data_IF_278636914935
#
_entry.id   IF_278636914935
#
_cell.length_a   1.000
_cell.length_b   1.000
_cell.length_c   1.000
_cell.angle_alpha   90.00
_cell.angle_beta   90.00
_cell.angle_gamma   90.00
#
_symmetry.space_group_name_H-M   'P 1'
#
loop_
_entity.id
_entity.type
_entity.pdbx_description
1 polymer ?
#
# COMPACT_ATOMS: atom_id res chain seq x y z
N UNK A 1 8.77 -15.69 -8.29
CA UNK A 1 8.37 -14.83 -7.21
C UNK A 1 7.36 -15.67 -6.39
N UNK A 2 5.94 -16.45 -6.96
CA UNK A 2 5.30 -16.72 -5.92
C UNK A 2 5.63 -18.46 -4.82
N UNK A 3 6.13 -19.00 -5.89
CA UNK A 3 6.47 -20.36 -5.65
C UNK A 3 6.42 -21.05 -4.08
N UNK A 4 6.16 -21.29 -3.84
CA UNK A 4 6.13 -21.44 -2.00
C UNK A 4 5.32 -21.11 -0.94
N UNK A 5 5.19 -20.00 -1.69
CA UNK A 5 3.98 -18.63 -1.09
C UNK A 5 2.47 -19.07 -0.72
N UNK A 6 2.05 -19.67 -2.53
CA UNK A 6 0.40 -19.70 -2.75
C UNK A 6 0.32 -21.53 -2.01
N UNK A 7 0.94 -22.14 -1.08
CA UNK A 7 0.66 -23.49 -0.76
C UNK A 7 0.33 -22.60 0.91
N UNK A 8 0.71 -21.50 1.62
CA UNK A 8 0.59 -21.27 2.80
C UNK A 8 -0.73 -19.66 2.71
N UNK A 9 -0.83 -19.43 1.85
CA UNK A 9 -1.36 -18.28 1.80
C UNK A 9 -1.81 -17.79 0.26
N UNK A 10 -3.22 -17.05 0.19
CA UNK A 10 -3.21 -16.55 -1.30
C UNK A 10 -2.30 -15.11 -1.72
N UNK A 11 -1.88 -15.17 -2.77
CA UNK A 11 -1.38 -13.73 -3.17
C UNK A 11 -2.17 -13.20 -4.04
N UNK A 12 -2.00 -11.25 -3.33
CA UNK A 12 -3.18 -10.81 -4.52
C UNK A 12 -2.46 -10.81 -5.41
N UNK A 13 -3.08 -10.01 -6.45
CA UNK A 13 -2.45 -9.87 -8.14
C UNK A 13 -1.77 -8.38 -7.92
N UNK A 14 -2.26 -7.52 -7.01
CA UNK A 14 -1.41 -6.47 -6.93
C UNK A 14 0.08 -6.89 -6.48
N UNK A 15 0.33 -8.02 -5.21
CA UNK A 15 1.31 -8.42 -4.28
C UNK A 15 2.05 -9.08 -5.91
N UNK A 16 1.57 -9.71 -6.44
CA UNK A 16 2.28 -10.30 -7.53
C UNK A 16 3.08 -9.51 -8.44
N UNK A 17 2.12 -8.56 -8.92
CA UNK A 17 2.74 -7.33 -9.84
C UNK A 17 3.78 -6.60 -9.19
N UNK A 18 3.80 -6.24 -8.40
CA UNK A 18 4.81 -5.07 -7.37
C UNK A 18 6.13 -5.95 -7.25
N UNK A 19 5.62 -7.22 -6.85
CA UNK A 19 7.01 -8.01 -6.36
C UNK A 19 8.04 -8.72 -7.65
N UNK A 20 7.35 -8.39 -8.48
CA UNK A 20 8.25 -8.79 -9.91
C UNK A 20 9.20 -7.79 -10.50
N UNK A 21 8.73 -6.17 -10.48
CA UNK A 21 9.30 -5.29 -10.47
C UNK A 21 10.47 -4.84 -9.65
N UNK A 22 10.14 -4.86 -8.24
CA UNK A 22 10.52 -4.40 -7.16
C UNK A 22 11.54 -5.26 -7.06
N UNK A 23 11.59 -6.74 -6.92
CA UNK A 23 12.26 -7.92 -6.74
C UNK A 23 13.45 -7.79 -8.54
N UNK A 24 13.26 -7.31 -8.57
CA UNK A 24 14.41 -7.40 -10.05
C UNK A 24 15.16 -6.02 -9.66
N UNK A 25 14.41 -5.04 -9.35
CA UNK A 25 15.47 -3.99 -9.07
C UNK A 25 16.09 -4.13 -7.81
N UNK A 26 15.99 -4.74 -6.63
CA UNK A 26 17.03 -4.98 -5.66
C UNK A 26 17.97 -6.10 -6.12
N UNK A 27 17.40 -6.62 -6.73
CA UNK A 27 18.10 -8.22 -7.51
C UNK A 27 19.65 -7.15 -8.47
N UNK A 28 19.27 -6.48 -9.25
CA UNK A 28 20.05 -5.70 -10.03
C UNK A 28 20.95 -4.98 -8.88
N UNK A 29 20.27 -4.02 -7.94
CA UNK A 29 21.05 -2.79 -7.26
C UNK A 29 22.31 -4.23 -6.59
N UNK A 30 22.68 -4.94 -5.92
CA UNK A 30 23.20 -6.02 -5.61
C UNK A 30 24.15 -6.40 -6.21
N UNK A 31 23.74 -6.78 -7.71
CA UNK A 31 23.97 -7.03 -8.54
C UNK A 31 25.57 -6.30 -9.21
N UNK A 32 24.69 -5.16 -9.51
CA UNK A 32 25.90 -4.11 -10.02
C UNK A 32 26.99 -3.50 -9.20
N UNK A 33 26.51 -3.77 -7.81
CA UNK A 33 27.54 -3.32 -6.79
C UNK A 33 28.54 -4.37 -6.62
N UNK A 34 28.60 -5.64 -6.45
CA UNK A 34 29.43 -7.00 -6.09
C UNK A 34 30.28 -6.99 -7.84
N UNK A 35 29.24 -6.52 -9.40
CA UNK A 35 30.41 -6.39 -10.07
C UNK A 35 31.27 -5.30 -10.45
N UNK A 36 30.91 -4.17 -9.85
CA UNK A 36 31.64 -3.19 -9.70
C UNK A 36 32.95 -3.60 -8.82
N UNK A 37 32.66 -4.32 -7.77
CA UNK A 37 34.15 -4.55 -6.47
C UNK A 37 34.59 -5.59 -7.64
N UNK A 38 34.12 -6.86 -7.71
CA UNK A 38 34.89 -7.27 -9.04
C UNK A 38 35.56 -7.12 -9.61
N UNK A 39 35.30 -6.15 -10.38
CA UNK A 39 36.43 -5.71 -11.78
C UNK A 39 37.40 -4.39 -11.01
N UNK A 40 36.97 -3.74 -9.99
CA UNK A 40 38.09 -3.32 -9.17
C UNK A 40 39.23 -4.22 -8.25
N UNK A 41 38.57 -5.22 -7.86
CA UNK A 41 39.68 -6.39 -7.72
C UNK A 41 40.64 -6.92 -8.77
N UNK A 42 39.66 -7.28 -10.07
CA UNK A 42 40.53 -7.77 -10.95
C UNK A 42 41.62 -7.02 -11.35
N UNK A 43 41.22 -5.51 -11.25
CA UNK A 43 42.77 -4.84 -11.65
C UNK A 43 43.99 -5.34 -11.03
N UNK A 44 43.81 -5.80 -9.78
CA UNK A 44 45.16 -5.99 -8.65
C UNK A 44 45.24 -7.12 -8.06
N UNK A 45 44.25 -7.91 -8.66
CA UNK A 45 44.28 -9.53 -9.09
C UNK A 45 45.56 -10.15 -9.83
N UNK A 46 45.93 -11.56 -9.86
CA UNK A 46 47.25 -12.09 -10.59
C UNK A 46 45.89 -12.89 -11.37
N UNK A 47 45.30 -13.65 -10.78
CA UNK A 47 44.11 -14.35 -11.23
C UNK A 47 42.53 -14.02 -11.16
N UNK A 48 41.50 -14.69 -11.86
CA UNK A 48 39.90 -13.91 -12.14
C UNK A 48 39.34 -15.21 -10.39
N UNK A 49 40.31 -16.17 -10.34
CA UNK A 49 39.21 -16.97 -8.96
C UNK A 49 40.48 -15.81 -7.83
N UNK A 50 41.04 -15.26 -7.57
CA UNK A 50 41.83 -14.65 -6.78
C UNK A 50 40.78 -13.15 -6.54
N UNK A 51 40.55 -12.45 -7.39
CA UNK A 51 39.86 -11.55 -7.58
C UNK A 51 38.68 -11.71 -6.85
N UNK A 52 37.92 -12.72 -7.72
CA UNK A 52 36.44 -13.04 -7.08
C UNK A 52 36.07 -13.38 -5.26
N UNK A 53 37.29 -14.36 -5.29
CA UNK A 53 37.77 -14.43 -3.65
C UNK A 53 37.50 -13.05 -2.81
N UNK A 54 38.67 -12.21 -3.38
CA UNK A 54 38.23 -11.06 -2.19
C UNK A 54 37.38 -9.82 -2.85
N UNK A 55 36.95 -10.00 -3.76
CA UNK A 55 35.35 -9.32 -3.98
C UNK A 55 34.27 -10.07 -2.98
N UNK A 56 34.07 -11.31 -3.04
CA UNK A 56 33.06 -11.76 -2.58
C UNK A 56 33.30 -11.60 -0.56
N UNK A 57 34.49 -10.87 -0.44
CA UNK A 57 35.21 -11.11 1.20
C UNK A 57 34.60 -9.53 1.56
N UNK A 58 35.55 -8.31 0.51
CA UNK A 58 34.97 -7.44 0.51
C UNK A 58 33.28 -6.59 0.50
N UNK A 59 33.09 -7.34 -0.25
CA UNK A 59 31.26 -6.77 -0.76
C UNK A 59 30.70 -7.81 0.82
N UNK A 60 30.67 -8.68 1.50
CA UNK A 60 29.99 -9.56 2.17
C UNK A 60 29.04 -8.71 3.12
N UNK A 61 29.76 -7.77 3.98
CA UNK A 61 29.80 -6.59 5.02
C UNK A 61 28.19 -5.94 4.47
N UNK A 62 28.87 -4.97 3.48
CA UNK A 62 27.91 -4.24 2.59
C UNK A 62 26.78 -4.84 2.01
N UNK A 63 26.62 -5.50 1.49
CA UNK A 63 25.91 -6.59 1.04
C UNK A 63 24.87 -6.99 1.83
N UNK A 64 25.39 -7.69 3.32
CA UNK A 64 24.45 -8.24 4.13
C UNK A 64 24.11 -6.83 4.99
N UNK A 65 25.09 -5.96 5.20
CA UNK A 65 24.08 -4.97 5.97
C UNK A 65 22.87 -4.31 4.98
N UNK A 66 23.09 -4.26 3.31
CA UNK A 66 22.17 -3.42 3.18
C UNK A 66 20.68 -4.84 2.46
N UNK A 67 21.28 -5.20 2.76
CA UNK A 67 19.99 -6.82 2.09
C UNK A 67 18.94 -7.09 3.60
N UNK A 68 19.86 -6.82 4.73
CA UNK A 68 19.10 -6.74 6.05
C UNK A 68 18.09 -5.66 6.39
N UNK A 69 19.01 -4.78 6.00
CA UNK A 69 17.88 -2.93 5.94
C UNK A 69 16.63 -3.39 4.87
N UNK A 70 17.05 -3.81 3.63
CA UNK A 70 15.17 -3.96 2.94
C UNK A 70 14.51 -5.46 3.39
N UNK A 71 15.25 -6.53 4.02
CA UNK A 71 14.42 -7.03 4.65
C UNK A 71 13.76 -6.85 5.78
N UNK A 72 14.22 -6.23 6.31
CA UNK A 72 13.51 -5.83 7.70
C UNK A 72 12.54 -4.72 7.25
N UNK A 73 12.95 -3.95 6.49
CA UNK A 73 11.47 -2.74 6.12
C UNK A 73 10.58 -3.31 5.13
N UNK A 74 10.74 -4.79 4.31
CA UNK A 74 9.91 -5.52 4.06
C UNK A 74 8.96 -6.29 5.22
N UNK A 75 9.47 -7.13 6.16
CA UNK A 75 9.09 -7.61 7.25
C UNK A 75 8.18 -6.84 8.13
N UNK A 76 8.38 -5.16 7.82
CA UNK A 76 7.71 -4.05 8.61
C UNK A 76 6.09 -4.17 7.77
N UNK A 77 6.31 -4.67 7.11
CA UNK A 77 4.62 -4.14 6.18
C UNK A 77 3.78 -5.76 6.70
N UNK A 78 4.49 -6.54 7.61
CA UNK A 78 3.70 -7.84 8.29
C UNK A 78 2.85 -7.33 9.33
N UNK A 79 3.23 -6.08 9.39
CA UNK A 79 2.54 -5.29 10.91
C UNK A 79 1.06 -4.71 10.30
N UNK A 80 0.97 -4.55 9.64
CA UNK A 80 -0.43 -3.87 8.85
C UNK A 80 -1.36 -5.25 9.14
N UNK A 81 -2.69 -3.94 9.70
CA UNK A 81 -3.88 -4.77 9.90
C UNK A 81 -4.54 -5.03 7.95
N UNK A 82 -4.37 -4.30 7.33
CA UNK A 82 -4.16 -4.42 5.76
C UNK A 82 -3.68 -5.91 5.33
N UNK A 83 -4.36 -6.77 4.98
CA UNK A 83 -3.50 -8.83 4.80
C UNK A 83 -2.92 -8.46 3.13
N UNK A 84 -3.25 -7.50 2.71
CA UNK A 84 -2.26 -6.87 1.41
C UNK A 84 -0.70 -6.59 2.02
N UNK A 85 -0.36 -5.69 3.25
CA UNK A 85 0.49 -5.78 3.35
C UNK A 85 1.25 -6.76 3.83
N UNK A 86 0.78 -7.74 5.14
CA UNK A 86 1.35 -9.01 5.25
C UNK A 86 1.97 -9.54 3.92
N UNK A 87 0.72 -9.91 2.59
CA UNK A 87 1.21 -10.79 1.27
C UNK A 87 2.49 -9.91 0.74
N UNK A 88 2.43 -8.69 0.94
CA UNK A 88 3.75 -7.58 0.00
C UNK A 88 5.01 -7.78 1.06
N UNK A 89 4.92 -7.87 2.43
CA UNK A 89 5.85 -8.13 3.27
C UNK A 89 6.80 -9.35 3.35
N UNK A 90 5.88 -10.65 3.23
CA UNK A 90 6.49 -11.79 3.02
C UNK A 90 7.09 -12.17 1.65
N UNK A 91 6.17 -12.16 0.68
CA UNK A 91 6.64 -12.33 -0.26
C UNK A 91 7.94 -11.26 -0.90
N UNK A 92 8.00 -10.32 -0.87
CA UNK A 92 9.42 -9.61 -0.65
C UNK A 92 10.67 -9.48 0.35
N UNK A 93 9.98 -10.02 1.24
CA UNK A 93 11.15 -10.36 2.12
C UNK A 93 11.95 -11.77 1.81
N UNK A 94 11.30 -13.00 1.09
CA UNK A 94 11.54 -14.31 0.87
C UNK A 94 12.64 -13.60 -0.65
N UNK A 95 11.69 -12.47 -1.38
CA UNK A 95 12.60 -12.35 -2.33
C UNK A 95 14.12 -11.52 -1.86
N UNK A 96 14.18 -11.06 -1.33
CA UNK A 96 15.58 -10.83 -0.90
C UNK A 96 16.37 -11.43 -0.45
N UNK A 97 16.09 -12.56 -0.17
CA UNK A 97 17.19 -13.42 0.69
C UNK A 97 17.42 -14.51 -0.23
N UNK A 98 16.09 -14.42 -1.58
CA UNK A 98 16.66 -15.70 -2.79
C UNK A 98 17.75 -14.57 -3.92
N UNK A 99 17.67 -13.35 -3.88
CA UNK A 99 17.99 -12.15 -4.83
C UNK A 99 19.73 -12.32 -4.39
N UNK A 100 19.89 -12.43 -2.75
CA UNK A 100 21.12 -12.31 -2.09
C UNK A 100 22.00 -13.29 -2.31
N UNK A 101 21.14 -14.40 -1.97
CA UNK A 101 22.07 -15.66 -1.85
C UNK A 101 22.45 -15.99 -3.88
N UNK A 102 21.74 -15.25 -4.77
CA UNK A 102 21.78 -15.88 -6.17
C UNK A 102 23.26 -14.65 -6.13
N UNK A 103 23.29 -13.18 -5.93
CA UNK A 103 24.04 -12.53 -6.06
C UNK A 103 25.52 -13.15 -5.41
N UNK A 104 25.38 -13.86 -4.84
CA UNK A 104 26.80 -14.30 -3.96
C UNK A 104 26.88 -15.58 -4.19
N UNK A 105 26.17 -17.11 -4.85
CA UNK A 105 26.48 -18.14 -5.30
C UNK A 105 26.03 -18.16 -6.90
N UNK A 106 25.08 -18.02 -6.99
CA UNK A 106 25.10 -17.79 -8.93
C UNK A 106 25.97 -16.48 -9.93
N UNK A 107 25.89 -15.87 -9.19
CA UNK A 107 26.60 -14.59 -10.18
C UNK A 107 27.82 -14.43 -10.16
N UNK A 108 28.48 -15.16 -8.99
CA UNK A 108 30.68 -15.09 -9.01
C UNK A 108 30.48 -16.36 -10.02
N UNK A 109 29.75 -17.20 -9.93
CA UNK A 109 30.32 -18.28 -10.86
C UNK A 109 29.93 -18.48 -12.31
N UNK A 110 28.72 -17.30 -12.61
CA UNK A 110 28.90 -16.90 -13.97
C UNK A 110 29.93 -15.77 -14.45
N UNK A 111 30.42 -15.04 -13.75
CA UNK A 111 30.66 -14.67 -14.03
C UNK A 111 32.71 -14.97 -13.95
N UNK A 112 32.75 -16.31 -13.30
CA UNK A 112 34.11 -16.95 -13.77
C UNK A 112 34.18 -17.15 -15.32
N UNK A 113 33.03 -17.92 -15.13
CA UNK A 113 32.80 -19.14 -16.21
C UNK A 113 32.73 -18.29 -17.62
N UNK A 114 32.25 -16.74 -17.79
CA UNK A 114 32.23 -16.09 -18.68
C UNK A 114 33.19 -14.71 -18.64
N UNK A 115 34.20 -14.62 -17.63
CA UNK A 115 35.09 -13.93 -17.71
C UNK A 115 35.83 -13.16 -18.86
N UNK A 116 36.35 -14.20 -19.80
CA UNK A 116 37.12 -14.27 -21.01
C UNK A 116 36.18 -13.56 -22.14
N UNK A 117 34.75 -13.83 -22.23
CA UNK A 117 34.06 -13.53 -23.04
C UNK A 117 33.48 -11.91 -22.71
N UNK A 118 33.54 -11.31 -21.10
CA UNK A 118 32.95 -10.57 -21.02
C UNK A 118 34.10 -9.29 -21.10
N UNK A 119 35.06 -9.81 -21.03
CA UNK A 119 36.25 -9.15 -21.33
C UNK A 119 36.67 -8.19 -22.96
N UNK A 120 36.43 -9.33 -23.36
CA UNK A 120 37.00 -9.70 -25.38
C UNK A 120 35.56 -8.58 -26.09
N UNK A 121 34.36 -8.16 -25.61
CA UNK A 121 33.63 -7.69 -25.93
C UNK A 121 32.89 -6.40 -24.72
N UNK A 122 34.11 -6.10 -24.25
CA UNK A 122 33.91 -4.72 -23.38
C UNK A 122 34.12 -3.39 -24.15
N UNK A 123 32.87 -2.84 -24.08
CA UNK A 123 32.52 -1.13 -25.06
C UNK A 123 33.53 -0.36 -23.63
N UNK A 124 33.48 0.68 -24.51
CA UNK A 124 33.75 1.93 -23.07
C UNK A 124 32.37 2.27 -22.56
N UNK A 125 32.15 2.35 -21.11
CA UNK A 125 31.28 3.26 -21.00
C UNK A 125 30.71 4.39 -21.36
N UNK A 126 29.56 4.10 -21.65
CA UNK A 126 28.69 5.53 -21.66
C UNK A 126 28.36 6.19 -20.30
N UNK A 127 29.59 6.58 -19.39
CA UNK A 127 29.10 7.37 -18.05
C UNK A 127 29.77 8.56 -18.58
N UNK A 128 29.54 9.57 -18.20
CA UNK A 128 30.25 11.12 -18.31
C UNK A 128 30.75 11.09 -16.74
N UNK A 129 32.17 11.84 -17.09
CA UNK A 129 33.20 11.90 -16.21
C UNK A 129 32.46 13.09 -15.05
N UNK A 130 31.70 12.14 -14.03
CA UNK A 130 31.54 12.89 -12.70
C UNK A 130 32.74 13.86 -12.06
N UNK A 131 33.94 13.46 -12.00
CA UNK A 131 35.38 13.70 -11.08
C UNK A 131 35.55 14.88 -11.13
N UNK A 132 34.52 16.38 -12.08
CA UNK A 132 34.65 17.50 -11.76
C UNK A 132 33.78 18.11 -11.17
N UNK A 133 32.76 17.17 -10.86
CA UNK A 133 31.23 17.55 -10.55
C UNK A 133 31.42 16.78 -8.98
N UNK A 134 31.95 15.97 -8.55
CA UNK A 134 32.78 15.21 -7.70
C UNK A 134 33.58 16.19 -6.73
N UNK A 135 34.37 16.43 -7.51
CA UNK A 135 35.37 17.77 -6.49
C UNK A 135 34.48 18.90 -6.27
N UNK A 136 33.72 19.08 -6.98
CA UNK A 136 33.02 20.89 -6.91
C UNK A 136 32.11 20.01 -4.92
N UNK A 137 31.55 19.04 -5.39
CA UNK A 137 30.65 18.84 -4.01
C UNK A 137 31.34 18.91 -3.20
N UNK A 138 32.43 18.01 -2.64
CA UNK A 138 33.38 17.86 -2.11
C UNK A 138 33.86 19.18 -1.45
N UNK A 139 34.34 20.17 -2.10
CA UNK A 139 35.01 21.18 -2.11
C UNK A 139 33.91 22.12 -1.07
N UNK A 140 32.51 22.07 -1.61
CA UNK A 140 31.60 23.11 -1.00
C UNK A 140 30.48 21.99 0.15
N UNK A 141 31.11 21.14 0.29
CA UNK A 141 30.15 20.12 1.13
C UNK A 141 29.26 20.99 2.00
N UNK A 142 29.73 22.02 3.03
CA UNK A 142 28.69 23.12 4.29
C UNK A 142 27.98 23.35 3.44
N UNK A 143 27.77 24.18 2.04
CA UNK A 143 27.14 24.64 1.24
C UNK A 143 25.74 23.78 0.93
N UNK A 144 26.29 22.53 0.14
CA UNK A 144 25.28 21.20 0.12
C UNK A 144 24.22 20.94 1.47
N UNK A 145 24.99 20.87 1.94
CA UNK A 145 24.32 20.24 3.19
C UNK A 145 23.27 21.90 4.08
N UNK A 146 24.15 22.54 3.54
CA UNK A 146 22.96 23.43 4.17
C UNK A 146 21.46 23.76 2.74
N UNK A 147 21.85 23.39 1.93
CA UNK A 147 20.71 23.66 0.52
C UNK A 147 20.15 22.47 1.10
N UNK A 148 20.42 21.04 1.51
CA UNK A 148 19.70 20.06 1.46
C UNK A 148 18.54 20.31 3.03
N UNK A 149 19.24 20.73 3.86
CA UNK A 149 18.45 21.19 5.31
C UNK A 149 17.18 21.98 5.11
N UNK A 150 17.81 23.10 3.69
CA UNK A 150 16.69 24.21 3.83
C UNK A 150 15.77 23.75 2.99
N UNK A 151 15.86 22.39 1.74
CA UNK A 151 14.69 21.56 1.50
C UNK A 151 13.74 20.80 2.32
N UNK A 152 14.26 20.41 3.10
CA UNK A 152 13.99 19.28 4.14
C UNK A 152 12.10 19.92 4.49
N UNK A 153 12.45 21.88 5.07
CA UNK A 153 10.87 21.94 5.39
C UNK A 153 10.42 22.36 4.27
N UNK A 154 10.59 22.55 3.58
CA UNK A 154 9.39 22.62 2.25
C UNK A 154 9.14 21.38 1.77
N UNK A 155 9.61 20.03 2.08
CA UNK A 155 9.63 19.02 1.61
C UNK A 155 8.54 18.21 2.59
N UNK A 156 8.77 18.16 3.64
CA UNK A 156 8.19 18.16 5.19
C UNK A 156 6.38 18.12 4.73
N UNK A 157 6.49 19.70 4.56
CA UNK A 157 5.19 20.53 4.25
C UNK A 157 4.38 20.38 3.48
N UNK A 158 4.79 19.68 1.87
CA UNK A 158 4.22 19.71 0.69
C UNK A 158 3.88 18.01 1.08
N UNK A 159 4.20 17.20 1.22
CA UNK A 159 4.33 15.72 1.89
C UNK A 159 2.86 15.87 2.88
N UNK A 160 3.12 16.61 3.87
CA UNK A 160 1.80 16.18 5.09
C UNK A 160 0.85 16.95 3.89
N UNK A 161 0.10 17.92 2.81
CA UNK A 161 -0.45 18.19 2.37
C UNK A 161 -0.84 17.40 1.17
N UNK A 162 -0.04 16.60 0.53
CA UNK A 162 -0.81 15.47 -0.38
C UNK A 162 -1.89 14.85 0.26
N UNK A 163 -3.02 14.73 -1.28
CA UNK A 163 -4.08 14.10 -0.84
C UNK A 163 -4.06 13.13 -1.57
N UNK A 164 -4.17 11.61 -0.20
CA UNK A 164 -3.77 10.14 -1.04
C UNK A 164 -5.51 10.03 -1.96
N UNK A 165 -5.18 9.08 -3.17
CA UNK A 165 -6.51 9.15 -3.37
C UNK A 165 -6.56 7.61 -3.33
N UNK A 166 -7.81 7.21 -2.76
CA UNK A 166 -8.56 5.93 -2.49
C UNK A 166 -8.99 5.10 -3.13
N UNK A 167 -9.53 5.84 -4.16
CA UNK A 167 -10.90 5.58 -5.25
C UNK A 167 -10.27 4.58 -6.29
N UNK A 168 -10.18 3.71 -6.29
CA UNK A 168 -9.53 2.57 -7.42
C UNK A 168 -10.43 2.57 -8.67
N UNK A 169 -11.63 3.03 -8.54
CA UNK A 169 -12.86 2.79 -10.02
C UNK A 169 -12.03 4.32 -11.12
N UNK A 170 -11.18 5.07 -10.62
CA UNK A 170 -11.05 6.08 -10.91
C UNK A 170 -9.90 5.80 -11.99
N UNK A 171 -9.54 5.26 -11.92
CA UNK A 171 -8.02 4.92 -12.25
C UNK A 171 -8.43 3.73 -13.86
N UNK A 172 -10.11 3.71 -13.79
CA UNK A 172 -10.52 2.80 -14.97
C UNK A 172 -10.54 3.92 -16.05
N UNK A 173 -9.98 2.85 -16.94
CA UNK A 173 -10.25 3.51 -18.73
C UNK A 173 -11.56 4.69 -18.74
N UNK A 174 -11.85 5.59 -19.41
CA UNK A 174 -13.18 6.34 -19.99
C UNK A 174 -14.04 5.67 -20.25
N UNK A 175 -13.29 4.89 -21.60
CA UNK A 175 -14.24 3.83 -21.93
C UNK A 175 -14.89 2.49 -21.73
N UNK A 176 -14.35 2.32 -20.41
CA UNK A 176 -14.79 1.47 -19.63
C UNK A 176 -16.45 1.43 -19.70
N UNK A 177 -17.24 0.19 -19.55
CA UNK A 177 -18.65 0.16 -19.42
C UNK A 177 -19.19 0.50 -18.01
N UNK A 178 -18.19 0.20 -16.85
CA UNK A 178 -18.29 0.51 -15.66
C UNK A 178 -18.61 2.29 -15.26
N UNK A 179 -17.09 2.66 -15.94
CA UNK A 179 -17.00 4.26 -15.86
C UNK A 179 -18.24 5.01 -16.97
N UNK A 180 -18.42 4.40 -18.05
CA UNK A 180 -19.60 5.09 -18.87
C UNK A 180 -21.17 5.09 -17.56
N UNK A 181 -21.27 3.21 -16.92
CA UNK A 181 -22.33 3.59 -16.38
C UNK A 181 -22.45 4.23 -15.00
N UNK A 182 -21.44 4.39 -14.38
CA UNK A 182 -20.98 5.31 -13.17
C UNK A 182 -21.41 7.03 -13.77
N UNK A 183 -21.09 7.09 -14.75
CA UNK A 183 -20.66 8.55 -15.56
C UNK A 183 -22.91 8.96 -15.74
N UNK A 184 -23.25 7.86 -16.00
CA UNK A 184 -24.64 7.48 -16.35
C UNK A 184 -25.58 8.06 -15.06
N UNK A 185 -24.97 7.02 -13.99
CA UNK A 185 -25.71 7.51 -12.80
C UNK A 185 -25.92 8.76 -11.56
N UNK A 186 -24.40 8.93 -12.48
CA UNK A 186 -24.26 10.26 -11.51
C UNK A 186 -25.09 11.58 -12.16
N UNK A 187 -24.87 11.60 -13.71
CA UNK A 187 -25.94 12.78 -14.41
C UNK A 187 -27.53 12.51 -14.46
N UNK A 188 -27.71 10.80 -14.52
CA UNK A 188 -29.40 11.24 -14.63
C UNK A 188 -30.03 10.66 -13.98
N UNK A 189 -29.43 10.21 -12.35
CA UNK A 189 -30.03 10.06 -11.27
C UNK A 189 -29.34 10.60 -10.24
N UNK A 190 -28.70 11.31 -10.23
CA UNK A 190 -28.01 12.23 -9.22
C UNK A 190 -27.20 10.80 -8.27
N UNK A 191 -26.97 9.92 -8.50
CA UNK A 191 -26.67 8.37 -8.03
C UNK A 191 -24.82 8.02 -8.18
N UNK A 192 -24.23 8.58 -6.85
CA UNK A 192 -22.58 8.69 -7.36
C UNK A 192 -22.07 7.66 -5.92
N UNK A 193 -22.66 7.36 -5.00
CA UNK A 193 -22.20 6.26 -4.13
C UNK A 193 -23.39 5.73 -3.71
N UNK A 194 -23.40 4.32 -2.96
CA UNK A 194 -23.91 3.76 -2.61
C UNK A 194 -24.11 3.14 -1.22
N UNK A 195 -25.27 2.93 0.21
CA UNK A 195 -24.65 2.51 0.82
C UNK A 195 -25.61 1.57 1.30
N UNK A 196 -25.36 0.51 1.83
CA UNK A 196 -26.46 -0.85 2.50
C UNK A 196 -26.63 -0.27 4.02
N UNK A 197 -27.90 -0.49 4.77
CA UNK A 197 -27.98 -0.48 6.28
C UNK A 197 -28.38 -1.95 6.28
N UNK A 198 -27.95 -2.51 7.02
CA UNK A 198 -28.15 -3.82 7.80
C UNK A 198 -28.89 -3.64 9.00
N UNK A 199 -30.13 -4.17 9.49
CA UNK A 199 -30.45 -4.08 10.88
C UNK A 199 -31.46 -5.28 10.91
N UNK A 200 -31.70 -5.42 12.56
CA UNK A 200 -32.66 -6.31 13.24
C UNK A 200 -33.58 -6.30 12.04
N UNK A 201 -34.72 -7.08 12.18
CA UNK A 201 -35.70 -7.01 11.75
C UNK A 201 -37.07 -7.16 12.58
N UNK A 202 -36.20 -7.23 13.83
CA UNK A 202 -37.23 -7.42 15.21
C UNK A 202 -37.25 -5.61 15.82
N UNK A 203 -36.45 -4.92 15.18
CA UNK A 203 -36.79 -3.24 15.76
C UNK A 203 -38.23 -2.75 14.80
N UNK A 204 -39.17 -2.58 15.51
CA UNK A 204 -40.62 -1.94 15.41
C UNK A 204 -40.30 -1.06 14.12
N UNK A 205 -41.60 -1.47 13.10
CA UNK A 205 -41.93 -0.26 12.02
C UNK A 205 -41.90 1.13 12.33
N UNK A 206 -42.36 1.40 13.21
CA UNK A 206 -42.40 2.85 13.57
C UNK A 206 -41.04 3.44 13.47
N UNK A 207 -39.79 2.63 14.40
CA UNK A 207 -38.83 3.51 14.56
C UNK A 207 -38.22 2.95 13.16
N UNK A 208 -38.01 2.25 12.64
CA UNK A 208 -37.29 1.99 11.55
C UNK A 208 -38.01 2.87 10.03
N UNK A 209 -38.92 3.50 10.54
CA UNK A 209 -39.62 4.59 9.39
C UNK A 209 -39.08 5.53 10.13
N UNK A 210 -39.29 5.91 11.01
CA UNK A 210 -38.33 7.37 12.19
C UNK A 210 -36.64 7.53 11.77
N UNK A 211 -36.19 6.23 11.31
CA UNK A 211 -34.46 5.70 11.12
C UNK A 211 -35.14 6.37 9.87
N UNK A 212 -35.65 5.57 8.87
CA UNK A 212 -35.52 6.01 7.42
C UNK A 212 -35.56 7.95 6.82
N UNK A 213 -36.56 8.07 7.88
CA UNK A 213 -36.80 9.87 7.40
C UNK A 213 -35.77 10.60 8.28
N UNK A 214 -35.49 10.62 8.87
CA UNK A 214 -34.03 10.85 9.78
C UNK A 214 -32.57 10.83 8.51
N UNK A 215 -32.29 9.80 7.99
CA UNK A 215 -31.17 9.00 7.19
C UNK A 215 -31.41 10.52 5.97
N UNK A 216 -32.93 9.73 5.18
CA UNK A 216 -33.46 11.20 4.32
C UNK A 216 -33.00 12.12 4.34
N UNK A 217 -33.22 12.91 5.61
CA UNK A 217 -32.87 13.67 5.57
C UNK A 217 -31.19 14.24 6.15
N UNK A 218 -30.06 13.59 5.75
CA UNK A 218 -28.78 13.51 6.05
C UNK A 218 -28.48 14.66 4.75
N UNK A 219 -27.79 15.35 4.97
CA UNK A 219 -26.66 16.13 3.57
C UNK A 219 -26.26 14.95 2.73
N UNK A 220 -26.48 15.36 1.69
CA UNK A 220 -26.13 14.28 0.39
C UNK A 220 -26.46 13.28 0.47
N UNK A 221 -27.77 12.78 0.59
CA UNK A 221 -28.58 11.50 0.56
C UNK A 221 -29.15 12.07 -1.00
N UNK A 222 -29.29 11.13 -1.73
CA UNK A 222 -30.31 11.44 -2.96
C UNK A 222 -31.16 10.63 -2.99
N UNK A 223 -31.18 9.36 -2.66
CA UNK A 223 -32.85 8.50 -2.07
C UNK A 223 -32.35 7.74 -1.41
N UNK A 224 -33.40 7.27 -0.93
CA UNK A 224 -33.26 5.83 -0.02
C UNK A 224 -34.78 4.87 -0.87
N UNK A 225 -33.93 3.97 -0.58
CA UNK A 225 -35.28 2.67 -0.84
C UNK A 225 -35.26 1.31 0.35
N UNK A 226 -36.49 1.38 1.23
CA UNK A 226 -36.25 0.89 2.20
C UNK A 226 -37.49 -0.04 2.05
N UNK A 227 -38.03 -1.05 2.75
CA UNK A 227 -39.07 -2.08 2.63
C UNK A 227 -40.65 -1.09 3.08
N UNK A 228 -40.17 -0.54 4.55
CA UNK A 228 -41.46 0.27 5.12
C UNK A 228 -41.94 1.66 4.22
N UNK A 229 -40.89 2.15 3.73
CA UNK A 229 -41.27 3.28 2.78
C UNK A 229 -42.46 2.62 1.49
N UNK A 230 -42.31 1.69 0.94
CA UNK A 230 -42.60 1.16 -0.06
C UNK A 230 -44.02 0.49 0.49
N UNK A 231 -44.02 -0.51 1.51
CA UNK A 231 -45.34 -1.25 1.87
C UNK A 231 -45.86 -0.64 3.03
N UNK A 232 -45.34 0.28 3.65
CA UNK A 232 -46.04 0.96 4.78
C UNK A 232 -46.20 0.25 5.89
N UNK A 233 -45.94 0.90 7.11
CA UNK A 233 -46.13 0.13 8.15
C UNK A 233 -47.77 -0.61 8.75
N UNK A 234 -48.63 -0.34 7.91
CA UNK A 234 -49.97 -0.71 8.13
C UNK A 234 -49.94 -1.80 7.28
N UNK A 235 -49.32 -2.56 6.61
CA UNK A 235 -49.82 -3.58 6.02
C UNK A 235 -49.08 -4.75 6.62
N UNK A 236 -49.51 -5.71 7.06
CA UNK A 236 -48.80 -7.28 7.27
C UNK A 236 -47.70 -7.80 6.45
N UNK A 237 -46.39 -8.15 6.67
CA UNK A 237 -45.55 -9.10 5.82
C UNK A 237 -46.86 -10.21 4.90
N UNK A 238 -47.64 -10.62 5.65
CA UNK A 238 -48.21 -11.82 5.29
C UNK A 238 -49.31 -11.43 3.85
N UNK A 239 -49.34 -10.33 3.32
CA UNK A 239 -50.29 -9.24 2.31
C UNK A 239 -48.97 -9.72 1.15
N UNK A 240 -47.84 -9.26 1.44
CA UNK A 240 -46.76 -9.00 0.57
C UNK A 240 -46.17 -10.24 0.15
N UNK A 241 -45.96 -9.98 -1.28
CA UNK A 241 -45.33 -11.67 -2.00
C UNK A 241 -43.92 -12.12 -1.35
N UNK A 242 -43.95 -13.15 -1.00
CA UNK A 242 -42.20 -13.93 -0.48
C UNK A 242 -41.54 -13.50 -1.19
N UNK A 243 -41.33 -13.23 -2.26
CA UNK A 243 -40.00 -12.95 -3.53
C UNK A 243 -39.89 -11.39 -3.54
N UNK A 244 -40.63 -10.41 -2.92
CA UNK A 244 -40.26 -9.12 -2.34
C UNK A 244 -39.93 -9.20 -1.29
N UNK A 245 -40.33 -9.78 -0.24
CA UNK A 245 -40.04 -10.28 1.37
C UNK A 245 -38.15 -10.58 1.04
N UNK A 246 -38.52 -11.49 0.44
CA UNK A 246 -37.08 -12.65 0.44
C UNK A 246 -35.75 -11.65 -0.31
N UNK A 247 -36.03 -10.57 -0.71
CA UNK A 247 -35.01 -9.73 -1.17
C UNK A 247 -34.53 -8.45 -0.46
N UNK A 248 -35.52 -8.26 0.90
CA UNK A 248 -34.76 -7.51 1.71
C UNK A 248 -34.86 -7.32 3.09
N UNK A 249 -35.73 -8.89 3.19
CA UNK A 249 -35.25 -9.54 5.14
C UNK A 249 -35.12 -10.33 4.48
N UNK A 250 -34.49 -11.68 5.66
CA UNK A 250 -33.62 -12.72 5.52
C UNK A 250 -33.05 -12.46 6.66
N UNK A 251 -32.89 -14.29 7.39
CA UNK A 251 -32.44 -14.35 8.76
C UNK A 251 -32.96 -13.62 9.59
N UNK A 252 -33.72 -12.88 10.14
CA UNK A 252 -33.79 -12.08 11.07
C UNK A 252 -33.25 -10.46 11.02
N UNK A 253 -33.25 -10.15 9.75
CA UNK A 253 -32.13 -9.10 8.93
C UNK A 253 -32.92 -8.26 7.79
N UNK A 254 -32.91 -7.17 7.93
CA UNK A 254 -33.86 -6.11 7.02
C UNK A 254 -32.52 -5.59 6.37
N UNK A 255 -32.53 -5.03 5.01
CA UNK A 255 -31.48 -4.54 3.93
C UNK A 255 -32.25 -3.26 3.41
N UNK A 256 -31.86 -1.64 3.91
CA UNK A 256 -32.21 -0.56 3.04
C UNK A 256 -31.09 -0.41 1.73
N UNK A 257 -31.33 0.38 1.04
CA UNK A 257 -30.28 1.16 0.42
C UNK A 257 -30.71 2.70 0.49
N UNK A 258 -29.46 3.56 0.69
CA UNK A 258 -29.00 4.96 0.77
C UNK A 258 -28.05 5.05 -0.88
N UNK A 259 -28.85 5.79 -1.29
CA UNK A 259 -27.81 6.58 -2.47
C UNK A 259 -27.51 7.89 -2.07
N UNK A 260 -26.11 8.30 -2.62
CA UNK A 260 -25.24 9.41 -1.93
C UNK A 260 -25.02 10.46 -3.19
N UNK A 261 -24.83 11.22 -3.39
CA UNK A 261 -23.94 12.27 -4.78
C UNK A 261 -22.98 12.60 -4.33
N UNK A 262 -22.41 12.28 -2.98
CA UNK A 262 -20.93 12.16 -2.89
C UNK A 262 -20.14 11.29 -3.51
N UNK A 263 -18.90 11.66 -4.56
CA UNK A 263 -17.84 10.52 -4.38
C UNK A 263 -17.44 9.69 -2.80
N UNK A 264 -16.86 8.08 -3.50
CA UNK A 264 -16.51 7.21 -2.29
C UNK A 264 -14.89 7.56 -2.20
N UNK A 265 -14.55 7.84 -0.80
CA UNK A 265 -13.44 8.37 -0.58
C UNK A 265 -13.17 9.48 -0.35
N UNK A 266 -14.10 10.71 -0.18
CA UNK A 266 -14.32 11.84 0.01
C UNK A 266 -14.59 12.14 1.68
N UNK A 267 -14.28 13.20 2.02
CA UNK A 267 -14.24 13.91 3.13
C UNK A 267 -15.96 13.85 3.99
N UNK A 268 -16.49 14.37 2.45
CA UNK A 268 -17.65 14.58 2.68
C UNK A 268 -18.86 13.20 2.63
N UNK A 269 -18.33 11.86 1.94
CA UNK A 269 -19.15 10.75 2.13
C UNK A 269 -18.46 10.17 3.07
N UNK A 270 -17.61 10.49 4.17
CA UNK A 270 -16.83 9.62 4.95
C UNK A 270 -17.64 10.19 6.63
N UNK A 271 -17.62 11.53 6.06
CA UNK A 271 -18.81 12.42 7.54
C UNK A 271 -20.22 11.61 7.49
N UNK A 272 -20.77 11.59 6.05
CA UNK A 272 -22.06 11.29 5.80
C UNK A 272 -22.12 10.06 6.18
N UNK A 273 -21.45 9.28 5.73
CA UNK A 273 -20.87 7.37 6.43
C UNK A 273 -21.49 7.51 8.09
N UNK A 274 -20.38 8.41 8.12
CA UNK A 274 -20.52 8.37 10.17
C UNK A 274 -21.87 8.87 10.57
N UNK A 275 -22.74 10.07 10.08
CA UNK A 275 -23.79 10.77 10.34
C UNK A 275 -25.26 9.29 10.31
N UNK A 276 -24.84 8.77 9.11
CA UNK A 276 -25.76 7.74 9.06
C UNK A 276 -25.55 6.43 9.76
N UNK A 277 -24.45 6.38 10.49
CA UNK A 277 -24.25 4.90 11.13
C UNK A 277 -24.58 5.56 12.77
N UNK A 278 -24.50 6.56 12.79
CA UNK A 278 -24.86 6.99 14.41
C UNK A 278 -26.60 7.08 14.49
N UNK A 279 -26.89 7.38 13.34
CA UNK A 279 -28.45 7.35 13.28
C UNK A 279 -28.42 6.20 13.53
N UNK A 280 -28.16 5.04 12.81
CA UNK A 280 -28.68 3.53 12.91
C UNK A 280 -28.45 3.09 14.35
N UNK A 281 -26.87 3.07 14.83
CA UNK A 281 -26.54 2.98 15.92
C UNK A 281 -27.97 3.50 17.29
N UNK A 282 -28.52 5.10 17.27
CA UNK A 282 -29.35 5.57 17.80
C UNK A 282 -30.60 4.80 18.26
N UNK A 283 -31.19 3.96 16.48
CA UNK A 283 -32.26 3.35 16.62
C UNK A 283 -32.52 1.99 17.12
N UNK A 284 -31.24 1.30 16.54
CA UNK A 284 -30.81 -0.32 16.75
C UNK A 284 -30.56 -0.04 18.35
N UNK A 285 -30.13 0.63 19.23
CA UNK A 285 -29.85 0.52 20.51
C UNK A 285 -28.71 -0.13 20.69
N UNK A 286 -29.25 -1.20 22.05
CA UNK A 286 -28.02 -1.35 22.78
C UNK A 286 -28.34 -3.21 22.33
N UNK A 287 -30.02 -3.73 21.97
CA UNK A 287 -30.74 -4.64 22.15
C UNK A 287 -30.78 -5.26 20.69
N UNK A 288 -30.63 -4.34 19.68
CA UNK A 288 -30.73 -4.70 18.39
C UNK A 288 -29.22 -4.42 17.60
N UNK A 289 -28.55 -5.16 16.26
CA UNK A 289 -28.06 -4.60 15.57
C UNK A 289 -27.94 -3.32 14.56
N UNK A 290 -27.12 -2.74 14.29
CA UNK A 290 -27.19 -1.87 13.05
C UNK A 290 -25.71 -1.97 12.19
N UNK A 291 -25.74 -1.97 11.04
CA UNK A 291 -24.43 -1.90 10.42
C UNK A 291 -24.88 -0.82 8.75
N UNK A 292 -24.14 -0.39 8.68
CA UNK A 292 -23.63 0.86 7.55
C UNK A 292 -22.51 -0.21 6.98
N UNK A 293 -22.69 -0.37 5.69
CA UNK A 293 -21.94 -0.96 4.41
C UNK A 293 -21.88 -0.78 3.09
N UNK A 294 -21.32 -0.96 2.52
CA UNK A 294 -21.25 -0.79 0.96
C UNK A 294 -20.32 0.00 0.52
N UNK A 295 -19.99 0.67 -0.61
CA UNK A 295 -18.70 1.01 -1.24
C UNK A 295 -18.30 2.46 -0.22
N UNK A 296 -19.52 3.04 0.29
CA UNK A 296 -18.33 4.57 1.03
C UNK A 296 -18.08 4.05 2.40
N UNK A 297 -18.55 3.32 3.44
CA UNK A 297 -18.32 2.70 4.50
C UNK A 297 -17.16 2.07 4.39
N UNK A 298 -16.87 1.16 3.28
CA UNK A 298 -15.52 0.59 2.54
C UNK A 298 -14.42 1.27 2.42
N UNK A 299 -14.72 2.09 1.84
CA UNK A 299 -13.49 3.44 1.50
C UNK A 299 -13.02 3.88 3.19
N UNK A 300 -14.60 4.52 3.50
CA UNK A 300 -14.33 5.13 5.01
C UNK A 300 -13.19 4.27 6.10
N UNK A 301 -13.19 3.12 6.00
CA UNK A 301 -12.86 1.90 6.97
C UNK A 301 -11.05 1.75 6.23
N UNK A 302 -11.23 1.24 4.90
CA UNK A 302 -9.97 1.52 4.59
C UNK A 302 -8.79 2.73 4.70
N UNK A 303 -9.60 3.81 4.51
CA UNK A 303 -8.54 5.17 4.96
C UNK A 303 -8.46 4.85 6.17
N UNK A 304 -8.85 4.74 7.26
CA UNK A 304 -8.69 4.55 8.78
C UNK A 304 -7.84 4.07 9.11
N UNK A 305 -7.77 2.50 8.85
CA UNK A 305 -7.05 1.57 8.56
C UNK A 305 -5.62 1.77 8.11
N UNK A 306 -6.17 2.03 6.81
CA UNK A 306 -4.41 2.67 6.07
C UNK A 306 -3.61 3.52 7.02
N UNK A 307 -4.39 4.75 7.23
CA UNK A 307 -3.68 5.97 8.43
C UNK A 307 -2.72 5.51 9.28
N UNK A 308 -3.68 4.66 10.28
CA UNK A 308 -3.09 3.72 11.53
C UNK A 308 -2.01 3.18 10.61
N UNK A 309 -1.99 1.89 9.94
CA UNK A 309 -1.31 1.01 9.33
C UNK A 309 -0.13 1.54 8.88
N UNK A 310 0.16 3.04 8.21
CA UNK A 310 1.36 3.90 7.51
C UNK A 310 1.88 4.29 8.12
N UNK A 311 1.50 4.47 9.25
CA UNK A 311 2.48 5.18 11.43
C UNK A 311 2.75 4.11 11.92
N UNK A 312 2.46 2.96 12.10
CA UNK A 312 2.73 1.45 12.63
C UNK A 312 3.95 1.22 11.93
N UNK A 313 3.81 0.77 10.70
CA UNK A 313 4.91 0.59 9.50
C UNK A 313 5.96 0.95 9.80
N UNK A 314 5.36 2.58 9.82
CA UNK A 314 7.01 3.87 9.51
C UNK A 314 7.83 3.75 10.66
N UNK A 315 6.97 3.64 11.66
CA UNK A 315 7.90 3.21 13.17
C UNK A 315 8.40 2.62 13.44
N UNK A 316 8.23 1.27 12.72
CA UNK A 316 8.79 -0.19 12.74
C UNK A 316 9.89 -0.34 12.40
N UNK A 317 9.41 0.35 10.67
CA UNK A 317 10.64 0.52 9.33
C UNK A 317 11.87 1.00 9.78
N UNK A 318 11.61 2.49 10.78
CA UNK A 318 12.96 3.46 10.86
C UNK A 318 13.33 2.35 12.25
N UNK A 319 12.84 1.82 13.19
CA UNK A 319 13.26 0.99 14.18
C UNK A 319 14.08 0.07 13.67
N UNK A 320 13.34 -0.60 13.12
CA UNK A 320 14.38 -2.16 12.30
C UNK A 320 15.41 -1.67 11.56
N UNK A 321 15.26 -0.71 11.11
CA UNK A 321 16.62 -0.17 9.47
C UNK A 321 17.38 0.65 10.87
N UNK A 322 16.97 1.26 11.56
CA UNK A 322 18.12 2.09 12.94
C UNK A 322 18.98 0.99 13.47
N UNK A 323 18.41 -0.09 13.77
CA UNK A 323 19.02 -1.10 14.46
C UNK A 323 19.83 -2.11 13.71
N UNK A 324 19.73 -2.29 12.48
CA UNK A 324 20.35 -2.98 11.56
C UNK A 324 21.86 -2.14 11.34
N UNK A 325 21.46 -1.11 10.77
CA UNK A 325 22.82 -0.38 10.38
C UNK A 325 23.45 0.00 11.73
N UNK A 326 22.72 0.57 12.76
CA UNK A 326 23.79 0.58 14.02
C UNK A 326 24.13 -0.73 14.04
N UNK A 327 23.96 -2.05 14.73
CA UNK A 327 24.74 -3.16 14.31
C UNK A 327 25.88 -3.56 13.46
N UNK A 328 25.49 -3.14 12.17
CA UNK A 328 26.63 -3.49 11.32
C UNK A 328 27.70 -2.24 11.18
N UNK A 329 27.57 -0.87 11.50
CA UNK A 329 28.35 -0.16 11.05
C UNK A 329 29.31 0.37 12.37
N UNK A 330 28.66 -0.61 13.78
CA UNK A 330 29.13 -0.14 14.93
C UNK A 330 29.14 1.05 15.37
N UNK A 331 28.08 2.11 15.00
CA UNK A 331 28.48 3.33 15.00
C UNK A 331 26.58 3.57 15.55
N UNK A 332 26.40 4.69 16.61
CA UNK A 332 24.80 4.93 16.51
C UNK A 332 24.52 6.48 15.40
N UNK A 333 25.62 7.18 15.34
CA UNK A 333 25.55 8.76 14.55
C UNK A 333 25.37 8.09 13.03
N UNK A 334 25.95 7.56 12.44
CA UNK A 334 25.78 6.88 11.54
C UNK A 334 23.89 6.33 10.65
N UNK A 335 22.86 5.61 11.30
CA UNK A 335 22.15 5.92 11.53
C UNK A 335 21.09 7.15 11.56
N UNK A 336 21.25 8.00 12.14
CA UNK A 336 20.81 8.95 12.03
C UNK A 336 20.77 9.85 10.99
N UNK A 337 21.81 10.25 10.49
CA UNK A 337 22.35 10.50 9.29
C UNK A 337 21.89 10.19 8.09
N UNK A 338 21.90 8.81 8.09
CA UNK A 338 21.45 7.75 6.42
C UNK A 338 19.81 7.67 6.83
N UNK A 339 18.98 7.60 7.71
CA UNK A 339 17.37 7.51 7.95
C UNK A 339 16.88 8.89 7.69
N UNK A 340 17.47 10.25 8.37
CA UNK A 340 17.08 11.27 8.02
C UNK A 340 17.40 11.83 6.37
N UNK A 341 18.24 11.48 5.78
CA UNK A 341 18.39 11.57 4.31
C UNK A 341 17.97 10.60 3.65
N UNK A 342 17.53 9.37 3.65
CA UNK A 342 15.84 8.15 3.44
C UNK A 342 14.47 8.88 3.54
N UNK A 343 14.31 9.69 4.48
CA UNK A 343 13.03 10.30 5.28
C UNK A 343 12.50 11.64 4.37
N UNK A 344 13.74 12.35 3.65
CA UNK A 344 13.88 13.26 2.96
C UNK A 344 13.62 12.77 1.77
N UNK A 345 14.15 11.73 0.78
CA UNK A 345 14.14 11.62 -0.22
C UNK A 345 12.48 11.39 -0.84
#
# INVERSE_FOLDING_TARGET
YNMGTNFFMGVSYITQSIAAILQLGVTVDYSIFFVNRYNEERRYSRTKEEAMSRALHGSFISLSGSSLTTLFGFLALCFMQLTLGLNIGIVMAKGVIIGVLSVVIILPAFMLVFDDAINRHKHKPFSPDFGKLVNHLVKRKKVFAAVFIIIIIPSVLLSANVKKNYNLNAELPDDASTTIGTKLLKEKFNMTTSHFIIVDDTIPASKLVSMENEISNVKGVSSMLAYDMFVGTSIPDSIVPDDIIDIVKQNGRQVMLVNSIYESSTDECNSQVEEIDNIVQKYAGSDHYGYVTGEGALYKDLIETTKVDFAVTSIISIIAVFSVIAIVFKSISIPFILILAIEVA
#
